data_IF_927350476760
#
_entry.id   IF_927350476760
#
_cell.length_a   1.000
_cell.length_b   1.000
_cell.length_c   1.000
_cell.angle_alpha   90.00
_cell.angle_beta   90.00
_cell.angle_gamma   90.00
#
_symmetry.space_group_name_H-M   'P 1'
#
loop_
_entity.id
_entity.type
_entity.pdbx_description
1 polymer ?
#
# COMPACT_ATOMS: atom_id res chain seq x y z
N UNK A 1 -20.28 2.22 -9.20
CA UNK A 1 -20.60 3.41 -9.68
C UNK A 1 -22.16 3.41 -10.06
N UNK A 2 -22.94 2.20 -9.92
CA UNK A 2 -24.51 2.13 -8.99
C UNK A 2 -24.94 3.12 -8.24
N UNK A 3 -23.96 3.70 -7.45
CA UNK A 3 -24.64 4.61 -6.24
C UNK A 3 -24.37 5.80 -6.34
N UNK A 4 -24.02 6.32 -7.97
CA UNK A 4 -24.32 7.85 -8.01
C UNK A 4 -25.79 7.89 -9.09
N UNK A 5 -25.75 9.29 -8.35
CA UNK A 5 -27.39 9.80 -9.06
C UNK A 5 -27.12 11.07 -10.51
N UNK A 6 -27.88 10.79 -11.51
CA UNK A 6 -28.23 12.31 -11.92
C UNK A 6 -28.95 13.13 -11.46
N UNK A 7 -28.58 14.64 -11.34
CA UNK A 7 -29.29 15.31 -10.56
C UNK A 7 -28.52 16.86 -11.07
N UNK A 8 -29.14 17.92 -10.77
CA UNK A 8 -28.84 19.28 -11.00
C UNK A 8 -28.21 19.63 -9.86
N UNK A 9 -26.97 20.63 -10.47
CA UNK A 9 -26.23 21.07 -9.31
C UNK A 9 -26.49 22.12 -8.73
N UNK A 10 -27.54 21.65 -7.61
CA UNK A 10 -27.89 22.77 -6.74
C UNK A 10 -27.80 22.26 -5.41
N UNK A 11 -27.77 23.44 -4.28
CA UNK A 11 -27.50 22.85 -3.27
C UNK A 11 -28.91 22.56 -2.59
N UNK A 12 -28.92 21.24 -1.62
CA UNK A 12 -30.39 21.29 -0.83
C UNK A 12 -30.47 22.30 0.51
N UNK A 13 -31.90 22.10 1.09
CA UNK A 13 -31.55 23.02 2.45
C UNK A 13 -30.85 22.53 3.54
N UNK A 14 -29.72 22.81 4.36
CA UNK A 14 -28.69 22.58 4.83
C UNK A 14 -27.80 21.69 4.36
N UNK A 15 -27.62 21.84 2.86
CA UNK A 15 -26.49 21.52 2.57
C UNK A 15 -25.68 22.89 2.38
N UNK A 16 -24.10 22.46 2.79
CA UNK A 16 -23.43 23.90 2.74
C UNK A 16 -22.01 23.11 1.78
N UNK A 17 -21.53 24.11 1.10
CA UNK A 17 -20.31 23.71 0.02
C UNK A 17 -19.48 23.49 0.89
N UNK A 18 -18.47 22.98 1.02
CA UNK A 18 -17.02 22.74 1.60
C UNK A 18 -15.96 22.81 0.81
N UNK A 19 -15.69 22.26 -0.43
CA UNK A 19 -14.33 22.74 -0.89
C UNK A 19 -14.55 21.75 -2.81
N UNK A 20 -13.86 22.71 -3.60
CA UNK A 20 -13.69 22.08 -5.02
C UNK A 20 -12.54 21.70 -5.50
N UNK A 21 -12.25 20.90 -6.59
CA UNK A 21 -10.94 20.07 -7.33
C UNK A 21 -10.97 19.92 -8.51
N UNK A 22 -10.03 20.04 -9.37
CA UNK A 22 -10.35 20.08 -10.71
C UNK A 22 -9.62 18.89 -11.11
N UNK A 23 -9.57 18.47 -12.63
CA UNK A 23 -9.26 17.47 -13.27
C UNK A 23 -9.65 16.17 -12.66
N UNK A 24 -10.40 15.63 -12.23
CA UNK A 24 -10.64 14.55 -11.32
C UNK A 24 -11.47 13.43 -12.21
N UNK A 25 -10.74 12.56 -12.54
CA UNK A 25 -11.33 11.29 -13.03
C UNK A 25 -12.02 9.77 -11.89
N UNK A 26 -13.05 9.59 -12.61
CA UNK A 26 -13.92 8.37 -11.78
C UNK A 26 -12.99 7.41 -12.08
N UNK A 27 -13.87 6.41 -11.16
CA UNK A 27 -13.21 4.74 -11.25
C UNK A 27 -14.02 3.92 -10.91
N UNK A 28 -14.24 2.72 -11.50
CA UNK A 28 -15.69 2.13 -10.77
C UNK A 28 -14.94 0.52 -10.53
N UNK A 29 -14.15 0.66 -9.30
CA UNK A 29 -13.24 -0.47 -8.65
C UNK A 29 -12.11 0.15 -9.80
N UNK A 30 -11.90 -0.94 -10.06
CA UNK A 30 -10.32 -0.89 -11.14
C UNK A 30 -10.40 -0.31 -12.53
N UNK A 31 -11.57 -0.81 -12.83
CA UNK A 31 -12.20 0.04 -14.37
C UNK A 31 -12.47 1.43 -14.42
N UNK A 32 -11.57 1.60 -15.10
CA UNK A 32 -11.54 2.99 -16.02
C UNK A 32 -13.00 3.35 -16.55
N UNK A 33 -13.60 4.29 -16.07
CA UNK A 33 -14.99 4.94 -16.60
C UNK A 33 -14.55 5.87 -17.75
N UNK A 34 -15.46 6.59 -18.66
CA UNK A 34 -15.48 7.55 -19.01
C UNK A 34 -15.97 9.11 -18.34
N UNK A 35 -15.66 9.18 -17.14
CA UNK A 35 -16.32 10.43 -16.50
C UNK A 35 -14.13 10.80 -15.89
N UNK A 36 -14.09 11.93 -17.18
CA UNK A 36 -12.37 12.33 -17.36
C UNK A 36 -12.63 13.30 -17.32
N UNK A 37 -11.03 14.25 -16.79
CA UNK A 37 -11.51 15.67 -16.64
C UNK A 37 -12.16 16.33 -16.22
N UNK A 38 -12.88 15.98 -15.21
CA UNK A 38 -14.28 16.72 -14.06
C UNK A 38 -14.08 17.86 -13.18
N UNK A 39 -14.69 17.96 -13.17
CA UNK A 39 -14.74 19.22 -11.89
C UNK A 39 -15.41 18.36 -10.04
N UNK A 40 -14.58 18.22 -9.44
CA UNK A 40 -15.33 17.60 -7.73
C UNK A 40 -15.82 18.76 -6.86
N UNK A 41 -16.78 18.85 -6.58
CA UNK A 41 -17.57 19.19 -5.66
C UNK A 41 -17.78 18.87 -4.09
N UNK A 42 -17.08 19.55 -3.21
CA UNK A 42 -17.59 18.55 -1.92
C UNK A 42 -18.77 19.35 -1.07
N UNK A 43 -19.99 19.02 -0.44
CA UNK A 43 -20.97 19.14 0.41
C UNK A 43 -20.54 18.63 1.83
N UNK A 44 -21.30 18.81 2.49
CA UNK A 44 -21.64 18.31 3.88
C UNK A 44 -22.32 17.38 3.47
N UNK A 45 -23.15 16.77 2.50
CA UNK A 45 -23.93 15.85 2.15
C UNK A 45 -23.46 14.68 1.16
N UNK A 46 -22.77 15.19 0.12
CA UNK A 46 -22.56 14.61 -0.94
C UNK A 46 -21.53 14.99 -1.83
N UNK A 47 -21.12 14.37 -2.83
CA UNK A 47 -20.01 14.55 -3.57
C UNK A 47 -20.39 14.80 -5.22
N UNK A 48 -20.42 16.00 -5.51
CA UNK A 48 -20.98 16.30 -6.90
C UNK A 48 -19.61 15.96 -8.21
N UNK A 49 -19.82 15.56 -9.31
CA UNK A 49 -19.22 15.73 -9.95
C UNK A 49 -19.41 16.13 -11.57
N UNK A 50 -19.02 17.35 -12.43
CA UNK A 50 -19.49 17.37 -13.62
C UNK A 50 -18.61 17.93 -14.48
N UNK A 51 -18.91 18.16 -15.66
CA UNK A 51 -17.93 18.67 -16.44
C UNK A 51 -17.08 19.99 -16.13
N UNK A 52 -16.05 20.32 -16.60
CA UNK A 52 -15.79 21.98 -15.89
C UNK A 52 -16.64 23.25 -16.24
N UNK A 53 -17.30 23.68 -15.59
CA UNK A 53 -18.32 24.72 -15.33
C UNK A 53 -19.78 24.37 -15.66
N UNK A 54 -20.21 23.15 -15.41
CA UNK A 54 -21.24 22.42 -15.63
C UNK A 54 -21.60 22.64 -14.07
N UNK A 55 -21.05 22.15 -12.99
CA UNK A 55 -21.57 22.65 -11.50
C UNK A 55 -21.76 24.04 -10.97
N UNK A 56 -21.56 25.37 -11.53
CA UNK A 56 -21.70 26.28 -11.57
C UNK A 56 -22.54 27.16 -12.07
N UNK A 57 -22.98 26.36 -13.48
CA UNK A 57 -24.47 26.53 -14.08
C UNK A 57 -25.35 25.98 -13.52
N UNK A 58 -25.35 24.90 -13.05
CA UNK A 58 -26.52 24.06 -12.07
C UNK A 58 -27.21 22.93 -13.21
N UNK A 59 -26.11 22.61 -13.83
CA UNK A 59 -26.51 21.91 -15.08
C UNK A 59 -26.57 20.59 -14.07
N UNK A 60 -26.98 19.64 -14.91
CA UNK A 60 -26.97 17.69 -14.26
C UNK A 60 -25.42 17.64 -14.44
N UNK A 61 -25.22 16.74 -13.06
CA UNK A 61 -24.17 16.82 -12.51
C UNK A 61 -23.95 14.84 -12.01
N UNK A 62 -23.37 14.01 -11.58
CA UNK A 62 -23.12 13.13 -11.12
C UNK A 62 -23.07 13.34 -9.67
N UNK A 63 -23.96 12.81 -8.86
CA UNK A 63 -23.85 12.89 -7.09
C UNK A 63 -23.72 11.52 -6.48
N UNK A 64 -23.19 11.94 -5.81
CA UNK A 64 -22.48 10.64 -4.70
C UNK A 64 -22.84 11.12 -2.88
N UNK A 65 -24.18 10.52 -2.56
CA UNK A 65 -24.42 11.01 -1.16
C UNK A 65 -22.97 10.31 -0.44
N UNK A 66 -22.47 11.22 0.80
CA UNK A 66 -21.49 11.33 1.50
C UNK A 66 -22.08 9.09 2.40
N UNK A 67 -23.28 9.52 2.98
CA UNK A 67 -23.55 8.36 3.62
C UNK A 67 -23.22 7.13 2.97
N UNK A 68 -22.90 6.85 2.15
CA UNK A 68 -22.92 5.69 1.34
C UNK A 68 -21.22 5.34 2.02
N UNK A 69 -20.22 6.48 1.95
CA UNK A 69 -19.21 6.39 2.53
C UNK A 69 -18.83 5.64 3.76
N UNK A 70 -18.01 4.10 3.92
CA UNK A 70 -17.77 3.57 5.29
C UNK A 70 -16.53 3.39 5.49
N UNK A 71 -15.44 3.98 4.22
CA UNK A 71 -14.18 3.76 4.49
C UNK A 71 -13.26 4.43 3.60
N UNK A 72 -12.24 5.09 3.45
CA UNK A 72 -11.06 6.20 2.30
C UNK A 72 -10.33 5.00 3.07
N UNK A 73 -9.45 5.54 1.58
CA UNK A 73 -7.82 4.71 1.81
C UNK A 73 -7.31 6.18 0.69
N UNK A 74 -5.81 6.57 0.60
CA UNK A 74 -5.35 7.08 0.05
C UNK A 74 -4.09 5.79 -0.83
N UNK A 75 -4.41 6.02 -2.53
CA UNK A 75 -3.95 5.00 -3.73
C UNK A 75 -2.69 5.79 -3.52
N UNK A 76 -1.55 5.63 -3.12
CA UNK A 76 -0.62 6.54 -4.15
C UNK A 76 -0.01 5.41 -5.48
N UNK A 77 -0.44 5.96 -6.46
CA UNK A 77 -0.20 5.02 -8.03
C UNK A 77 0.96 5.57 -8.26
N UNK A 78 1.73 4.46 -8.83
CA UNK A 78 3.03 4.49 -9.17
C UNK A 78 3.85 3.10 -8.64
N UNK A 79 4.60 2.68 -9.50
CA UNK A 79 5.37 1.36 -9.16
C UNK A 79 6.72 2.02 -7.65
N UNK A 80 6.09 1.49 -6.63
CA UNK A 80 6.95 1.69 -5.57
C UNK A 80 6.64 3.31 -5.02
N UNK A 81 5.49 3.74 -5.49
CA UNK A 81 5.39 4.62 -4.53
C UNK A 81 5.79 6.32 -5.34
N UNK A 82 6.26 6.09 -6.30
CA UNK A 82 7.40 7.38 -6.96
C UNK A 82 6.27 7.53 -8.04
N UNK A 83 5.51 8.50 -8.59
CA UNK A 83 5.41 9.27 -9.36
C UNK A 83 4.02 8.62 -10.59
N UNK A 84 3.32 8.33 -9.56
CA UNK A 84 2.23 8.00 -9.90
C UNK A 84 0.84 9.03 -9.50
N UNK A 85 -0.04 9.10 -10.29
CA UNK A 85 -1.09 9.63 -9.77
C UNK A 85 -1.91 9.25 -8.83
N UNK A 86 -1.94 9.81 -7.46
CA UNK A 86 -2.62 9.50 -6.49
C UNK A 86 -4.07 9.63 -6.42
N UNK A 87 -4.13 8.88 -5.94
CA UNK A 87 -6.20 8.38 -5.63
C UNK A 87 -6.64 8.34 -4.54
N UNK A 88 -8.02 8.90 -4.13
CA UNK A 88 -8.73 8.70 -3.21
C UNK A 88 -9.56 7.42 -3.58
N UNK A 89 -9.33 6.03 -2.86
CA UNK A 89 -10.34 4.96 -2.85
C UNK A 89 -11.67 5.29 -1.91
N UNK A 90 -12.94 4.93 -2.43
CA UNK A 90 -14.03 5.32 -1.57
C UNK A 90 -14.62 3.97 -1.37
N UNK A 91 -14.80 3.38 -0.19
CA UNK A 91 -15.56 2.06 -0.26
C UNK A 91 -17.24 2.76 0.20
N UNK A 92 -18.04 2.09 -0.13
CA UNK A 92 -19.59 2.07 -0.45
C UNK A 92 -20.46 1.18 0.10
N UNK A 93 -21.52 1.35 1.12
CA UNK A 93 -22.19 0.80 1.71
C UNK A 93 -23.26 -0.08 0.34
N UNK A 94 -24.14 -0.51 0.54
CA UNK A 94 -25.48 -1.42 -0.42
C UNK A 94 -25.86 0.03 -0.79
N UNK A 95 -26.92 -0.12 -2.23
CA UNK A 95 -27.36 0.95 -2.89
C UNK A 95 -28.44 0.61 -1.79
N UNK A 96 -29.29 1.84 -1.63
CA UNK A 96 -30.73 2.25 -1.17
C UNK A 96 -31.79 1.69 -2.32
N UNK A 97 -33.05 1.27 -2.15
CA UNK A 97 -34.02 1.16 -2.89
C UNK A 97 -34.84 2.77 -2.92
N UNK A 98 -35.08 2.85 -3.88
CA UNK A 98 -35.75 4.54 -4.41
C UNK A 98 -34.20 5.56 -5.41
N UNK A 99 -33.33 5.26 -5.38
CA UNK A 99 -32.32 6.44 -5.83
C UNK A 99 -32.56 6.64 -7.53
N UNK A 100 -32.41 7.88 -7.52
CA UNK A 100 -32.69 8.17 -8.86
C UNK A 100 -31.54 8.06 -9.97
N UNK A 101 -31.85 7.69 -11.18
CA UNK A 101 -31.15 6.91 -12.22
C UNK A 101 -29.73 7.61 -12.15
N UNK A 102 -28.87 6.73 -12.79
CA UNK A 102 -27.20 6.70 -12.52
C UNK A 102 -26.25 6.34 -13.38
N UNK A 103 -25.30 6.18 -13.79
CA UNK A 103 -24.36 6.39 -14.81
C UNK A 103 -24.32 4.58 -15.00
N UNK A 104 -24.03 3.73 -14.13
CA UNK A 104 -24.92 2.45 -13.94
C UNK A 104 -26.28 1.60 -13.46
N UNK A 105 -26.63 0.47 -13.96
CA UNK A 105 -27.65 0.38 -12.59
C UNK A 105 -27.31 -0.90 -12.00
N UNK A 106 -26.27 -1.49 -11.99
CA UNK A 106 -25.34 -2.70 -11.31
C UNK A 106 -24.15 -2.23 -11.30
N UNK A 107 -23.39 -2.58 -10.31
CA UNK A 107 -21.72 -2.68 -10.54
C UNK A 107 -21.05 -3.40 -9.31
N UNK A 108 -20.27 -4.19 -10.04
CA UNK A 108 -19.70 -5.39 -9.62
C UNK A 108 -18.83 -4.97 -7.86
N UNK A 109 -18.59 -4.09 -7.80
CA UNK A 109 -17.30 -3.23 -7.26
C UNK A 109 -18.36 -2.83 -5.96
N UNK A 110 -17.37 -2.83 -4.81
CA UNK A 110 -17.85 -1.97 -3.34
C UNK A 110 -17.29 -1.07 -3.14
N UNK A 111 -16.47 -0.42 -4.03
CA UNK A 111 -15.89 0.87 -4.11
C UNK A 111 -15.37 1.47 -5.40
N UNK A 112 -15.23 2.76 -5.28
CA UNK A 112 -15.18 3.96 -6.44
C UNK A 112 -13.40 4.18 -6.08
N UNK A 113 -12.98 4.67 -7.41
CA UNK A 113 -11.55 5.75 -7.33
C UNK A 113 -11.82 7.06 -7.73
N UNK A 114 -10.99 8.30 -6.70
CA UNK A 114 -11.25 9.52 -7.57
C UNK A 114 -9.73 9.67 -7.76
N UNK A 115 -9.39 9.85 -8.94
CA UNK A 115 -8.27 9.74 -9.68
C UNK A 115 -7.48 11.65 -9.84
N UNK A 116 -7.01 12.36 -9.43
CA UNK A 116 -6.45 13.43 -9.66
C UNK A 116 -5.61 13.59 -10.50
N UNK A 117 -5.21 14.65 -11.90
CA UNK A 117 -4.24 14.37 -12.60
C UNK A 117 -3.04 15.22 -11.67
N UNK A 118 -3.67 16.42 -11.09
CA UNK A 118 -2.77 17.74 -10.74
C UNK A 118 -2.34 17.35 -9.16
N UNK A 119 -2.51 16.23 -8.60
CA UNK A 119 -2.63 15.30 -7.35
C UNK A 119 -3.58 15.77 -6.68
N UNK A 120 -3.82 15.27 -5.13
CA UNK A 120 -5.09 15.30 -4.40
C UNK A 120 -4.26 16.38 -3.43
N UNK A 121 -5.40 17.56 -3.89
CA UNK A 121 -5.49 18.46 -2.84
C UNK A 121 -5.64 17.86 -1.24
N UNK A 122 -4.22 18.12 -0.39
CA UNK A 122 -4.22 17.95 1.08
C UNK A 122 -5.79 18.19 1.75
N UNK A 123 -6.26 19.57 1.38
CA UNK A 123 -7.58 20.58 2.17
C UNK A 123 -8.86 20.04 1.66
N UNK A 124 -8.56 19.66 0.37
CA UNK A 124 -9.86 18.35 -0.14
C UNK A 124 -10.26 17.28 0.68
N UNK A 125 -9.10 16.45 0.75
CA UNK A 125 -8.83 15.02 1.15
C UNK A 125 -9.41 15.38 3.26
N UNK A 126 -8.91 16.63 3.86
CA UNK A 126 -9.07 16.65 5.01
C UNK A 126 -10.67 17.07 4.87
N UNK A 127 -11.20 17.88 3.93
CA UNK A 127 -12.36 18.21 4.20
C UNK A 127 -13.33 17.39 4.13
N UNK A 128 -13.55 16.01 2.76
CA UNK A 128 -14.01 15.32 3.21
C UNK A 128 -13.53 13.82 4.20
N UNK A 129 -12.51 14.03 5.00
CA UNK A 129 -12.77 13.02 5.63
C UNK A 129 -13.29 13.78 6.78
N UNK A 130 -13.20 14.98 7.11
CA UNK A 130 -13.78 15.61 8.44
C UNK A 130 -15.99 15.90 7.66
N UNK A 131 -16.06 15.78 6.63
CA UNK A 131 -17.33 16.21 6.23
C UNK A 131 -17.92 14.55 6.54
N UNK A 132 -17.56 13.34 6.08
CA UNK A 132 -17.78 11.97 6.01
C UNK A 132 -17.68 11.97 7.65
N UNK A 133 -16.80 12.30 8.66
CA UNK A 133 -16.96 11.85 9.93
C UNK A 133 -18.06 12.76 10.56
N UNK A 134 -18.01 14.01 10.19
CA UNK A 134 -19.15 14.78 10.94
C UNK A 134 -20.98 14.43 10.79
N UNK A 135 -20.86 13.56 9.81
CA UNK A 135 -22.38 12.88 9.84
C UNK A 135 -23.56 13.90 8.86
N UNK A 136 -23.56 14.93 8.67
CA UNK A 136 -24.45 15.94 8.74
C UNK A 136 -25.73 15.34 8.57
N UNK A 137 -25.85 14.55 7.85
CA UNK A 137 -27.14 14.12 7.19
C UNK A 137 -27.81 13.31 7.95
N UNK A 138 -27.21 12.92 9.44
CA UNK A 138 -27.71 11.82 10.30
C UNK A 138 -28.61 13.51 11.57
N UNK A 139 -28.66 14.22 11.28
CA UNK A 139 -28.93 15.41 12.10
C UNK A 139 -29.71 15.66 11.69
N UNK A 140 -30.70 15.17 11.70
CA UNK A 140 -32.31 15.10 11.66
C UNK A 140 -32.90 16.26 12.32
N UNK A 141 -33.32 17.30 11.57
CA UNK A 141 -33.95 19.07 12.62
C UNK A 141 -34.48 18.52 13.52
N UNK A 142 -33.79 18.65 14.93
CA UNK A 142 -35.10 18.93 15.76
C UNK A 142 -35.92 19.89 15.87
N UNK A 143 -36.88 19.72 14.98
CA UNK A 143 -38.27 20.82 15.21
C UNK A 143 -38.03 21.11 17.14
N UNK A 144 -37.44 21.88 17.62
CA UNK A 144 -37.83 22.16 18.88
C UNK A 144 -38.69 23.22 19.56
N UNK A 145 -39.96 22.72 19.68
CA UNK A 145 -40.71 23.38 20.18
C UNK A 145 -40.29 24.41 20.84
N UNK A 146 -40.81 25.70 21.12
CA UNK A 146 -41.03 26.94 21.86
C UNK A 146 -41.34 26.72 23.22
N UNK A 147 -40.17 26.94 24.05
CA UNK A 147 -40.68 27.25 25.37
C UNK A 147 -40.06 28.92 25.80
N UNK A 148 -40.90 29.46 25.68
CA UNK A 148 -40.77 30.93 26.67
C UNK A 148 -39.91 30.41 28.05
N UNK A 149 -38.84 31.74 28.33
CA UNK A 149 -39.38 32.03 30.27
C UNK A 149 -37.82 32.79 30.08
N UNK A 150 -37.55 33.84 31.10
CA UNK A 150 -37.22 35.60 30.09
C UNK A 150 -36.07 35.35 30.63
N UNK A 151 -34.95 36.17 30.18
CA UNK A 151 -34.83 37.73 30.55
C UNK A 151 -33.21 37.19 31.86
N UNK A 152 -32.02 37.32 31.88
CA UNK A 152 -31.09 38.20 32.64
C UNK A 152 -30.02 38.66 31.66
N UNK A 153 -30.31 40.35 31.99
CA UNK A 153 -29.21 41.25 31.04
C UNK A 153 -27.79 41.22 31.53
N UNK A 154 -27.19 41.23 30.52
CA UNK A 154 -25.23 41.49 30.57
C UNK A 154 -25.08 41.62 28.76
N UNK A 155 -25.07 42.90 28.85
CA UNK A 155 -24.64 43.57 27.52
C UNK A 155 -22.96 43.49 27.80
N UNK A 156 -21.89 43.25 26.88
CA UNK A 156 -21.46 44.06 26.13
C UNK A 156 -21.76 44.11 23.99
N UNK A 157 -22.33 45.50 24.04
CA UNK A 157 -21.64 46.12 22.83
C UNK A 157 -21.00 45.32 20.95
N UNK A 158 -21.73 44.79 20.77
CA UNK A 158 -21.28 44.38 19.00
C UNK A 158 -20.44 46.02 18.46
N UNK A 159 -19.10 46.02 18.18
CA UNK A 159 -18.69 46.68 17.51
C UNK A 159 -19.21 46.37 16.35
N UNK A 160 -20.00 47.48 15.33
CA UNK A 160 -19.94 47.36 13.68
C UNK A 160 -19.25 48.26 13.23
N UNK A 161 -18.50 47.21 12.85
CA UNK A 161 -17.79 47.42 11.62
C UNK A 161 -18.51 47.19 10.21
N UNK A 162 -18.62 48.69 9.67
CA UNK A 162 -19.15 48.43 8.43
C UNK A 162 -18.60 47.60 7.60
N UNK A 163 -19.31 46.66 6.52
CA UNK A 163 -18.92 45.89 5.61
C UNK A 163 -19.37 47.05 4.75
N UNK A 164 -17.72 47.86 4.31
CA UNK A 164 -17.76 48.22 3.20
C UNK A 164 -17.25 47.35 2.07
N UNK A 165 -19.18 47.25 1.28
CA UNK A 165 -18.82 46.56 -0.29
C UNK A 165 -18.85 47.48 -0.65
N UNK A 166 -16.97 47.80 -0.69
CA UNK A 166 -16.52 47.74 -2.15
C UNK A 166 -16.65 47.20 -3.58
N UNK A 167 -17.57 47.24 -4.36
CA UNK A 167 -17.66 46.77 -5.49
C UNK A 167 -16.09 47.44 -5.76
N UNK A 168 -15.11 46.37 -6.14
CA UNK A 168 -13.22 46.76 -6.77
C UNK A 168 -13.66 45.88 -8.24
N UNK A 169 -13.74 46.20 -8.98
CA UNK A 169 -13.55 46.67 -10.00
C UNK A 169 -12.48 45.24 -10.51
N UNK A 170 -13.01 44.44 -11.42
CA UNK A 170 -12.15 43.93 -12.84
C UNK A 170 -11.69 42.74 -12.18
N UNK A 171 -11.46 41.80 -13.44
CA UNK A 171 -10.74 40.99 -13.93
C UNK A 171 -8.98 40.91 -13.57
N UNK A 172 -8.74 41.92 -13.52
CA UNK A 172 -7.09 42.27 -13.49
C UNK A 172 -7.22 42.82 -11.73
N UNK A 173 -7.54 43.04 -10.87
CA UNK A 173 -7.81 43.05 -9.43
C UNK A 173 -7.89 41.54 -8.86
N UNK A 174 -8.58 40.39 -8.99
CA UNK A 174 -8.76 38.96 -9.20
C UNK A 174 -7.13 38.65 -9.60
N UNK A 175 -6.57 38.77 -10.46
CA UNK A 175 -5.30 38.34 -11.43
C UNK A 175 -4.43 39.19 -10.65
N UNK A 176 -4.22 40.11 -9.79
CA UNK A 176 -3.24 40.63 -8.53
C UNK A 176 -3.39 40.16 -7.61
N UNK A 177 -3.93 39.52 -6.92
CA UNK A 177 -4.52 38.86 -6.01
C UNK A 177 -4.48 37.51 -5.93
N UNK A 178 -4.22 36.72 -7.20
CA UNK A 178 -3.93 35.59 -7.16
C UNK A 178 -2.22 35.18 -7.21
N UNK A 179 -1.33 36.22 -7.93
CA UNK A 179 -0.42 36.61 -8.54
C UNK A 179 0.12 36.68 -6.83
N UNK A 180 -0.21 37.43 -6.24
CA UNK A 180 0.29 37.75 -4.76
C UNK A 180 0.11 36.67 -3.63
N UNK A 181 -0.71 36.00 -3.74
CA UNK A 181 -1.42 34.91 -3.17
C UNK A 181 -0.59 33.58 -3.59
N UNK A 182 0.33 33.58 -4.63
CA UNK A 182 0.96 32.77 -5.45
C UNK A 182 2.77 32.68 -4.69
N UNK A 183 2.59 34.32 -4.79
CA UNK A 183 3.76 34.61 -3.97
C UNK A 183 4.15 34.22 -2.61
N UNK A 184 3.19 34.47 -2.21
CA UNK A 184 2.80 34.11 -0.15
C UNK A 184 3.04 33.11 -0.13
N UNK A 185 2.43 31.95 -1.16
CA UNK A 185 2.50 30.47 -1.17
C UNK A 185 4.34 29.87 -1.39
N UNK A 186 4.69 30.79 -2.56
CA UNK A 186 6.50 29.97 -2.77
C UNK A 186 7.10 30.93 -1.60
N UNK A 187 6.80 31.79 -1.04
CA UNK A 187 8.00 31.98 0.24
C UNK A 187 7.42 31.19 1.42
N UNK A 188 6.10 30.81 1.64
CA UNK A 188 6.06 30.32 2.67
C UNK A 188 6.34 28.34 2.31
N UNK A 189 6.85 28.13 0.76
CA UNK A 189 7.34 26.77 0.70
C UNK A 189 9.02 26.82 0.59
N UNK A 190 9.41 27.99 0.29
CA UNK A 190 10.85 28.02 0.12
C UNK A 190 11.05 28.23 1.33
N UNK A 191 10.55 28.95 2.79
CA UNK A 191 10.79 28.76 4.16
C UNK A 191 10.53 27.47 4.77
N UNK A 192 9.96 26.47 4.31
CA UNK A 192 9.82 25.12 4.90
C UNK A 192 10.72 24.54 4.31
N UNK A 193 11.44 24.61 2.62
CA UNK A 193 12.11 23.95 2.60
C UNK A 193 13.76 24.11 3.06
N UNK A 194 14.22 25.09 3.55
CA UNK A 194 14.98 25.69 3.76
C UNK A 194 15.10 25.04 5.25
N UNK A 195 13.61 25.18 6.09
CA UNK A 195 13.81 23.78 7.72
C UNK A 195 13.88 22.46 7.34
N UNK A 196 13.62 22.57 6.42
CA UNK A 196 13.45 20.81 6.15
C UNK A 196 15.02 20.46 5.81
N UNK A 197 15.54 21.18 5.14
CA UNK A 197 16.91 21.26 4.51
C UNK A 197 17.56 20.76 5.78
N UNK A 198 17.41 21.99 6.47
CA UNK A 198 18.59 22.13 7.76
C UNK A 198 17.75 20.71 9.23
N UNK A 199 16.73 20.53 9.03
CA UNK A 199 16.81 18.99 9.58
C UNK A 199 17.66 17.92 9.46
N UNK A 200 17.40 17.81 7.72
CA UNK A 200 18.56 17.09 7.74
C UNK A 200 19.78 16.78 7.41
N UNK A 201 20.23 18.16 7.56
CA UNK A 201 21.70 18.33 8.02
C UNK A 201 21.84 17.96 9.24
N UNK A 202 20.70 18.44 10.19
CA UNK A 202 20.70 17.71 11.99
C UNK A 202 20.79 16.66 11.66
N UNK A 203 20.20 15.68 11.01
CA UNK A 203 19.90 14.28 11.43
C UNK A 203 20.94 13.46 10.68
N UNK A 204 21.50 13.96 9.69
CA UNK A 204 22.77 13.87 8.98
C UNK A 204 24.05 13.74 9.89
N UNK A 205 24.14 14.77 10.65
CA UNK A 205 24.91 15.14 11.69
C UNK A 205 24.91 13.54 12.68
N UNK A 206 23.99 13.34 13.44
CA UNK A 206 23.37 12.75 14.21
C UNK A 206 23.98 11.43 13.48
N UNK A 207 23.33 11.10 12.66
CA UNK A 207 23.48 9.47 11.66
C UNK A 207 25.02 9.22 11.74
N UNK A 208 26.10 10.53 11.43
CA UNK A 208 27.25 10.34 10.97
C UNK A 208 28.08 10.13 12.32
N UNK A 209 27.53 10.43 13.71
CA UNK A 209 28.16 10.23 14.91
C UNK A 209 27.15 8.60 15.52
N UNK A 210 26.27 8.45 15.53
CA UNK A 210 25.89 6.91 15.41
C UNK A 210 26.77 5.94 14.47
N UNK A 211 27.05 6.05 13.46
CA UNK A 211 27.86 5.04 12.85
C UNK A 211 29.23 5.11 13.29
N UNK A 212 30.03 6.21 14.06
CA UNK A 212 31.13 6.38 14.36
C UNK A 212 31.21 5.37 15.37
N UNK A 213 29.92 6.23 16.25
CA UNK A 213 30.15 5.58 17.57
C UNK A 213 30.01 3.96 17.66
N UNK A 214 29.16 3.16 16.43
CA UNK A 214 28.92 1.99 16.15
C UNK A 214 30.11 0.96 16.16
N UNK A 215 30.95 1.72 14.67
CA UNK A 215 32.34 1.28 14.53
C UNK A 215 33.29 1.09 15.78
N UNK A 216 33.16 2.23 16.41
CA UNK A 216 34.63 2.18 17.65
C UNK A 216 33.86 1.37 19.03
N UNK A 217 32.53 0.66 18.96
CA UNK A 217 32.17 -0.14 19.77
C UNK A 217 32.36 -1.18 19.48
N UNK A 218 32.30 -1.56 17.92
CA UNK A 218 32.81 -2.77 17.46
C UNK A 218 34.40 -2.96 17.58
N UNK A 219 35.05 -2.17 17.41
CA UNK A 219 36.79 -2.21 17.17
C UNK A 219 37.63 -2.11 18.74
N UNK A 220 36.14 -1.70 19.59
CA UNK A 220 36.79 -2.11 21.12
C UNK A 220 36.08 -3.09 22.35
N UNK A 221 36.10 -4.40 21.17
CA UNK A 221 34.74 -5.43 22.00
C UNK A 221 35.52 -6.30 23.01
N UNK A 222 35.76 -5.96 23.86
CA UNK A 222 36.05 -6.34 25.42
C UNK A 222 36.01 -5.65 26.90
N UNK A 223 35.81 -4.32 26.38
CA UNK A 223 35.82 -3.00 27.39
C UNK A 223 34.79 -2.46 28.06
N UNK A 224 33.73 -2.91 27.04
CA UNK A 224 32.34 -2.23 27.30
C UNK A 224 31.30 -3.02 28.12
N UNK A 225 30.14 -2.75 28.78
CA UNK A 225 29.27 -3.35 28.92
C UNK A 225 28.36 -3.84 28.36
N UNK A 226 28.06 -5.05 28.50
CA UNK A 226 27.19 -5.61 27.40
C UNK A 226 25.43 -4.78 27.40
N UNK A 227 25.17 -4.53 28.87
CA UNK A 227 23.89 -3.54 29.20
C UNK A 227 23.62 -2.15 27.80
N UNK A 228 25.52 -1.37 28.00
CA UNK A 228 25.28 0.10 27.23
C UNK A 228 25.03 -0.39 26.18
N UNK A 229 25.85 -1.50 25.26
CA UNK A 229 25.45 -2.10 23.75
C UNK A 229 24.23 -2.37 23.37
N UNK A 230 23.37 -3.14 24.46
CA UNK A 230 22.27 -3.02 24.08
C UNK A 230 21.00 -2.23 24.11
N UNK A 231 21.38 -0.94 24.95
CA UNK A 231 20.91 0.23 25.20
C UNK A 231 20.80 1.01 23.93
N UNK A 232 22.44 0.90 23.52
CA UNK A 232 22.68 2.08 22.54
C UNK A 232 22.09 1.03 21.06
N UNK A 233 21.95 -0.39 20.62
CA UNK A 233 21.33 -0.97 20.09
C UNK A 233 19.62 -0.37 20.08
N UNK A 234 19.07 -0.51 21.02
CA UNK A 234 17.48 0.07 20.82
C UNK A 234 17.86 1.60 20.36
N UNK A 235 18.83 2.10 20.89
CA UNK A 235 18.32 3.65 20.50
C UNK A 235 18.99 4.05 19.10
N UNK A 236 19.55 2.87 18.24
CA UNK A 236 19.53 3.33 16.85
C UNK A 236 18.42 2.23 15.68
N UNK A 237 17.94 1.79 16.47
CA UNK A 237 16.39 0.89 16.26
C UNK A 237 16.00 1.86 16.11
N UNK A 238 15.32 2.71 17.53
CA UNK A 238 14.67 3.88 17.43
C UNK A 238 14.63 4.83 16.46
N UNK A 239 15.94 5.17 16.33
CA UNK A 239 16.34 6.28 15.20
C UNK A 239 16.24 5.78 13.68
N UNK A 240 15.74 4.36 13.37
CA UNK A 240 15.99 3.82 11.98
C UNK A 240 17.28 3.78 11.55
N UNK A 241 18.49 3.70 12.34
CA UNK A 241 19.82 3.13 12.43
C UNK A 241 19.95 1.58 12.48
N UNK A 242 19.67 0.85 11.68
CA UNK A 242 19.87 -0.15 11.70
C UNK A 242 21.31 -0.75 10.13
N UNK A 243 22.32 -1.32 10.56
CA UNK A 243 23.55 -1.01 9.66
C UNK A 243 23.55 -2.31 8.65
N UNK A 244 22.65 -2.68 7.99
CA UNK A 244 22.77 -4.20 7.06
C UNK A 244 23.24 -2.91 5.54
N UNK A 245 23.37 -4.13 4.71
CA UNK A 245 24.46 -3.51 3.70
C UNK A 245 23.35 -3.17 3.02
N UNK A 246 23.81 -2.14 2.97
CA UNK A 246 23.71 -0.67 1.57
C UNK A 246 24.15 -0.47 1.02
N UNK A 247 24.09 0.10 -0.35
CA UNK A 247 24.23 0.37 -1.77
C UNK A 247 25.65 1.12 -2.03
N UNK A 248 25.52 2.22 -0.68
CA UNK A 248 26.38 3.43 -0.53
C UNK A 248 27.53 3.10 0.28
N UNK A 249 27.71 1.84 0.97
CA UNK A 249 28.45 0.96 1.43
C UNK A 249 29.73 0.67 1.16
N UNK A 250 29.46 0.52 -0.18
CA UNK A 250 30.19 -0.04 -1.06
C UNK A 250 30.68 0.09 -2.15
N UNK A 251 32.25 0.05 -2.65
CA UNK A 251 32.68 0.93 -3.99
C UNK A 251 32.57 0.18 -5.34
N UNK A 252 32.05 -1.03 -5.31
CA UNK A 252 31.32 -2.14 -6.46
C UNK A 252 30.83 -2.72 -6.24
N UNK A 253 29.57 -2.80 -7.08
CA UNK A 253 28.02 -3.66 -7.13
C UNK A 253 28.42 -5.19 -7.51
N UNK A 254 29.48 -5.22 -7.34
CA UNK A 254 30.21 -7.03 -6.82
C UNK A 254 30.03 -7.30 -5.37
N UNK A 255 30.46 -6.28 -4.76
CA UNK A 255 31.04 -6.71 -3.60
C UNK A 255 30.03 -6.02 -2.60
N UNK A 256 28.82 -5.35 -2.82
CA UNK A 256 27.85 -5.21 -2.45
C UNK A 256 26.50 -6.50 -2.61
N UNK A 257 26.29 -7.42 -3.99
CA UNK A 257 25.69 -8.49 -3.81
C UNK A 257 26.43 -9.53 -3.23
N UNK A 258 27.96 -9.51 -2.74
CA UNK A 258 28.53 -10.37 -2.28
C UNK A 258 28.45 -10.53 -0.88
N UNK A 259 28.01 -9.70 -0.19
CA UNK A 259 27.50 -8.91 0.89
C UNK A 259 26.60 -8.84 1.60
N UNK A 260 25.83 -8.83 0.43
CA UNK A 260 24.08 -9.33 0.57
C UNK A 260 23.65 -10.81 0.11
N UNK A 261 24.21 -11.28 -0.26
CA UNK A 261 24.14 -13.28 -0.55
C UNK A 261 24.76 -13.63 1.02
N UNK A 262 25.51 -13.23 1.41
CA UNK A 262 25.93 -13.60 2.78
C UNK A 262 25.08 -13.23 3.84
N UNK A 263 24.28 -11.99 3.99
CA UNK A 263 23.41 -11.52 4.68
C UNK A 263 22.08 -12.35 4.84
N UNK A 264 21.99 -12.71 3.18
CA UNK A 264 20.33 -13.56 3.38
C UNK A 264 20.78 -15.04 3.24
N UNK A 265 21.92 -15.21 3.12
CA UNK A 265 22.26 -16.85 3.81
C UNK A 265 21.92 -16.84 5.18
N UNK A 266 22.94 -15.90 6.06
CA UNK A 266 22.48 -15.58 7.66
C UNK A 266 21.44 -15.54 8.06
N UNK A 267 20.44 -15.11 7.81
CA UNK A 267 18.88 -14.64 8.22
C UNK A 267 18.05 -15.92 7.35
N UNK A 268 18.57 -16.81 6.28
CA UNK A 268 17.27 -17.39 5.65
C UNK A 268 17.61 -19.23 6.04
N UNK A 269 18.89 -19.27 6.58
CA UNK A 269 18.86 -21.19 7.18
C UNK A 269 17.80 -21.24 7.82
N UNK A 270 17.68 -20.76 8.58
CA UNK A 270 17.01 -21.22 10.10
C UNK A 270 15.40 -21.50 9.53
N UNK A 271 15.38 -20.35 9.17
CA UNK A 271 13.81 -19.88 8.17
C UNK A 271 13.67 -21.09 7.33
N UNK A 272 14.68 -21.66 6.39
CA UNK A 272 14.00 -22.67 5.44
C UNK A 272 14.62 -23.89 5.91
N UNK A 273 15.39 -24.46 7.00
CA UNK A 273 15.30 -25.40 7.90
C UNK A 273 13.70 -25.66 8.18
N UNK A 274 13.04 -24.62 9.34
CA UNK A 274 11.58 -24.35 9.49
C UNK A 274 10.50 -24.69 8.68
N UNK A 275 10.98 -24.43 7.46
CA UNK A 275 9.87 -24.32 6.32
C UNK A 275 10.00 -25.68 5.73
N UNK A 276 10.95 -27.06 5.72
CA UNK A 276 11.35 -28.29 4.94
C UNK A 276 12.04 -27.90 3.94
N UNK A 277 13.32 -26.92 4.10
CA UNK A 277 14.48 -27.32 3.41
C UNK A 277 14.28 -26.17 2.49
N UNK A 278 12.80 -25.66 1.68
CA UNK A 278 13.10 -25.01 0.46
C UNK A 278 11.36 -23.52 0.49
N UNK A 279 12.04 -22.96 -0.14
CA UNK A 279 10.76 -21.58 -0.05
C UNK A 279 11.09 -21.07 -1.42
N UNK A 280 9.79 -20.01 -1.82
CA UNK A 280 9.90 -19.47 -3.05
C UNK A 280 10.42 -18.10 -2.61
N UNK A 281 11.01 -17.93 -4.20
CA UNK A 281 12.04 -16.95 -3.90
C UNK A 281 11.24 -15.51 -3.31
N UNK A 282 9.81 -15.42 -4.24
CA UNK A 282 9.12 -13.96 -3.71
C UNK A 282 8.39 -14.48 -2.02
N UNK A 283 8.47 -16.07 -1.38
CA UNK A 283 8.59 -15.42 -0.29
C UNK A 283 9.30 -15.37 0.84
N UNK A 284 10.85 -15.03 0.27
CA UNK A 284 12.11 -15.49 0.67
C UNK A 284 12.43 -13.19 0.98
N UNK A 285 11.89 -13.02 -0.21
CA UNK A 285 12.16 -11.10 -0.99
C UNK A 285 11.05 -10.82 0.41
N UNK A 286 10.02 -11.42 0.46
CA UNK A 286 9.01 -10.49 1.43
C UNK A 286 9.66 -11.03 3.06
N UNK A 287 9.99 -12.14 3.35
CA UNK A 287 11.20 -12.39 4.68
C UNK A 287 11.87 -11.41 4.95
N UNK A 288 12.48 -11.20 3.65
CA UNK A 288 14.15 -10.36 4.26
C UNK A 288 13.61 -9.07 4.26
N UNK A 289 12.57 -8.15 3.64
CA UNK A 289 12.09 -7.05 3.21
C UNK A 289 12.02 -6.68 4.86
N UNK A 290 10.87 -7.83 5.52
CA UNK A 290 10.48 -7.67 6.74
C UNK A 290 11.02 -7.41 7.83
N UNK A 291 12.24 -8.95 7.76
CA UNK A 291 13.57 -8.48 8.78
C UNK A 291 14.02 -7.27 8.36
N UNK A 292 14.17 -6.52 7.97
CA UNK A 292 14.97 -5.12 7.21
C UNK A 292 14.58 -4.02 7.73
N UNK A 293 13.09 -3.91 7.60
CA UNK A 293 11.99 -2.80 8.35
C UNK A 293 12.40 -1.83 7.12
N UNK A 294 12.99 -0.97 7.42
CA UNK A 294 13.34 0.50 6.28
C UNK A 294 14.32 0.39 5.40
N UNK A 295 15.45 -0.70 5.38
CA UNK A 295 16.25 0.05 4.18
C UNK A 295 15.88 -1.58 3.43
N UNK A 296 14.42 -1.38 2.78
CA UNK A 296 14.11 -2.49 1.37
C UNK A 296 15.37 -3.43 0.52
N UNK A 297 15.22 -4.20 0.02
CA UNK A 297 15.98 -4.80 -1.14
C UNK A 297 15.21 -4.50 -2.52
N UNK A 298 15.52 -4.67 -3.43
CA UNK A 298 14.60 -4.64 -4.57
C UNK A 298 14.50 -6.22 -5.06
N UNK A 299 13.46 -6.07 -5.71
CA UNK A 299 13.82 -8.05 -6.62
C UNK A 299 14.91 -8.74 -7.20
N UNK A 300 15.05 -7.43 -8.29
CA UNK A 300 16.42 -7.56 -8.93
C UNK A 300 17.87 -7.90 -7.94
N UNK A 301 17.66 -7.27 -7.17
CA UNK A 301 18.74 -6.80 -6.23
C UNK A 301 18.96 -8.66 -5.25
N UNK A 302 17.78 -8.98 -4.88
CA UNK A 302 17.42 -10.28 -4.47
C UNK A 302 18.07 -11.24 -5.25
N UNK A 303 17.68 -11.13 -6.04
CA UNK A 303 17.93 -12.42 -7.32
C UNK A 303 19.22 -12.32 -7.75
N UNK A 304 20.04 -11.18 -7.67
CA UNK A 304 21.89 -11.67 -8.27
C UNK A 304 22.40 -11.70 -6.86
N UNK A 305 22.06 -11.10 -5.92
CA UNK A 305 22.63 -11.87 -4.71
C UNK A 305 22.50 -13.00 -4.30
N UNK A 306 21.17 -13.23 -4.88
CA UNK A 306 20.76 -15.30 -4.70
C UNK A 306 21.83 -16.26 -6.19
N UNK A 307 22.15 -15.57 -7.04
CA UNK A 307 22.87 -16.07 -7.92
C UNK A 307 24.09 -15.86 -7.31
N UNK A 308 24.74 -15.38 -6.23
CA UNK A 308 25.98 -15.28 -5.97
C UNK A 308 26.26 -16.20 -4.80
N UNK A 309 25.15 -16.85 -4.47
CA UNK A 309 25.07 -17.92 -3.02
C UNK A 309 25.68 -19.19 -3.51
N UNK A 310 26.32 -19.54 -4.50
CA UNK A 310 27.44 -20.44 -4.72
C UNK A 310 28.44 -20.55 -5.07
N UNK A 311 28.98 -19.03 -4.65
CA UNK A 311 30.43 -18.10 -5.08
C UNK A 311 30.91 -17.79 -3.31
N UNK A 312 29.23 -17.71 -2.49
CA UNK A 312 29.92 -17.85 -1.01
C UNK A 312 30.05 -18.69 -0.17
N UNK A 313 29.92 -20.25 -0.81
CA UNK A 313 29.79 -21.37 -0.27
C UNK A 313 28.64 -21.50 0.68
N UNK A 314 27.78 -21.15 0.49
CA UNK A 314 26.30 -20.88 1.45
C UNK A 314 25.77 -21.97 1.58
N UNK A 315 25.28 -22.86 2.72
CA UNK A 315 24.45 -24.08 2.83
C UNK A 315 23.34 -24.17 1.75
N UNK A 316 22.71 -22.96 1.29
CA UNK A 316 21.76 -22.92 0.46
C UNK A 316 22.21 -22.90 -1.35
N UNK A 317 21.18 -22.80 -2.08
CA UNK A 317 21.21 -22.61 -3.28
C UNK A 317 19.92 -21.73 -4.38
N UNK A 318 20.10 -20.75 -5.23
CA UNK A 318 18.85 -20.69 -6.30
C UNK A 318 18.82 -21.70 -7.16
N UNK A 319 17.41 -22.49 -6.95
CA UNK A 319 16.93 -23.09 -8.08
C UNK A 319 16.13 -22.74 -8.81
N UNK A 320 16.00 -23.01 -10.42
CA UNK A 320 14.76 -22.73 -10.93
C UNK A 320 14.33 -23.81 -11.77
N UNK A 321 13.09 -23.94 -11.45
CA UNK A 321 12.12 -25.00 -12.13
C UNK A 321 12.01 -25.14 -13.40
N UNK A 322 11.17 -26.37 -14.49
CA UNK A 322 10.73 -26.38 -15.35
C UNK A 322 9.83 -25.29 -15.87
N UNK A 323 9.02 -25.13 -14.50
CA UNK A 323 7.76 -24.05 -15.08
C UNK A 323 8.22 -22.56 -14.77
N UNK A 324 9.37 -22.32 -14.41
CA UNK A 324 10.34 -21.17 -14.12
C UNK A 324 10.09 -20.53 -12.81
N UNK A 325 9.38 -21.40 -12.05
CA UNK A 325 9.72 -20.76 -10.70
C UNK A 325 11.17 -21.30 -10.25
N UNK A 326 11.24 -19.79 -9.34
CA UNK A 326 12.50 -19.64 -8.77
C UNK A 326 12.32 -19.75 -7.55
N UNK A 327 13.26 -20.42 -6.59
CA UNK A 327 13.37 -20.59 -4.95
C UNK A 327 14.38 -21.25 -4.48
N UNK A 328 14.45 -21.11 -3.13
CA UNK A 328 15.64 -20.96 -2.77
C UNK A 328 15.78 -22.57 -1.91
N UNK A 329 16.53 -22.85 -1.81
CA UNK A 329 16.78 -24.70 -1.70
C UNK A 329 18.28 -24.95 -0.82
N UNK A 330 17.97 -25.86 0.58
CA UNK A 330 18.95 -26.02 0.78
C UNK A 330 20.12 -26.97 0.28
N UNK A 331 21.15 -27.61 0.59
CA UNK A 331 21.85 -27.51 -0.36
C UNK A 331 22.00 -29.55 0.09
N UNK A 332 21.22 -30.14 1.30
CA UNK A 332 21.15 -31.19 1.74
C UNK A 332 19.76 -31.72 1.13
N UNK A 333 19.08 -30.83 0.05
CA UNK A 333 17.70 -31.28 -0.15
C UNK A 333 18.02 -31.39 -1.22
N UNK A 334 18.31 -33.17 -1.55
CA UNK A 334 18.67 -33.39 -3.20
C UNK A 334 17.00 -34.10 -3.84
N UNK A 335 16.91 -33.66 -4.81
CA UNK A 335 16.14 -34.46 -5.45
C UNK A 335 15.27 -35.43 -5.93
N UNK A 336 16.32 -36.41 -5.56
CA UNK A 336 16.12 -37.89 -5.12
C UNK A 336 15.94 -38.00 -4.22
N UNK A 337 16.29 -37.31 -2.96
CA UNK A 337 15.99 -37.41 -1.85
C UNK A 337 14.46 -37.22 -1.12
N UNK A 338 13.82 -36.05 -1.79
CA UNK A 338 12.32 -35.18 -1.75
C UNK A 338 11.78 -36.75 -2.64
N UNK A 339 12.06 -37.04 -3.89
CA UNK A 339 11.26 -37.84 -4.66
C UNK A 339 10.69 -39.13 -3.82
N UNK A 340 12.01 -40.04 -3.36
CA UNK A 340 11.46 -40.96 -2.26
C UNK A 340 10.73 -40.71 -1.17
N UNK A 341 11.14 -40.22 -0.46
CA UNK A 341 10.30 -39.57 0.41
C UNK A 341 8.59 -39.11 0.29
N UNK A 342 8.96 -38.81 -1.02
CA UNK A 342 7.30 -38.41 -1.68
C UNK A 342 6.67 -39.64 -1.68
N UNK A 343 7.31 -40.39 -2.56
CA UNK A 343 6.88 -42.35 -3.29
C UNK A 343 6.37 -42.65 -1.85
N UNK A 344 7.10 -42.86 -0.67
CA UNK A 344 7.00 -43.17 0.38
C UNK A 344 5.91 -42.62 1.01
N UNK A 345 5.17 -41.49 0.77
CA UNK A 345 3.93 -40.41 1.65
C UNK A 345 2.63 -40.86 0.30
N UNK A 346 3.40 -41.26 -0.51
CA UNK A 346 2.03 -41.62 -2.20
C UNK A 346 1.74 -43.21 -1.77
N UNK A 347 2.73 -44.16 -1.37
CA UNK A 347 2.29 -45.67 -0.90
C UNK A 347 1.83 -45.65 0.80
N UNK A 348 1.95 -44.72 1.58
CA UNK A 348 1.36 -44.89 2.98
C UNK A 348 -0.18 -44.07 2.61
N UNK A 349 -0.51 -43.20 1.96
CA UNK A 349 -2.03 -42.19 1.75
C UNK A 349 -3.27 -42.85 0.45
N UNK A 350 -2.27 -43.95 -0.23
CA UNK A 350 -2.88 -44.45 -1.63
C UNK A 350 -2.31 -43.35 -2.52
N UNK A 351 -2.85 -41.71 -2.38
CA UNK A 351 -3.14 -40.81 -3.02
C UNK A 351 -2.53 -39.76 -2.62
N UNK A 352 -2.29 -38.94 -3.53
CA UNK A 352 -1.82 -37.65 -2.58
C UNK A 352 -1.81 -36.34 -4.08
N UNK A 353 -2.91 -35.18 -3.51
CA UNK A 353 -3.08 -33.92 -3.96
C UNK A 353 -2.46 -33.28 -3.80
N UNK A 354 -1.67 -31.97 -4.50
CA UNK A 354 -0.75 -31.02 -3.97
C UNK A 354 -1.38 -30.43 -2.77
N UNK A 355 -2.85 -30.19 -2.64
CA UNK A 355 -2.89 -29.56 -1.48
C UNK A 355 -2.68 -30.25 -0.14
N UNK A 356 -3.09 -32.30 -0.60
CA UNK A 356 -2.65 -32.63 0.61
C UNK A 356 -1.27 -33.23 0.96
N UNK A 357 0.05 -32.73 -0.20
CA UNK A 357 1.09 -32.87 0.22
C UNK A 357 1.57 -31.56 0.68
N UNK A 358 0.87 -30.68 0.06
CA UNK A 358 1.46 -29.31 1.46
C UNK A 358 1.11 -28.92 2.54
N UNK A 359 0.26 -29.83 3.11
CA UNK A 359 -0.49 -29.97 4.24
C UNK A 359 0.68 -30.93 5.26
N UNK A 360 1.11 -32.11 4.94
CA UNK A 360 1.66 -33.02 5.26
C UNK A 360 3.13 -32.53 5.74
N UNK A 361 3.78 -32.24 4.32
CA UNK A 361 5.49 -31.61 4.19
C UNK A 361 5.74 -30.43 4.75
N UNK A 362 4.34 -29.34 5.06
CA UNK A 362 4.80 -28.07 5.46
C UNK A 362 5.47 -26.86 4.39
N UNK A 363 5.03 -27.24 3.30
CA UNK A 363 5.58 -26.63 2.58
C UNK A 363 4.76 -25.83 1.60
N UNK A 364 4.66 -24.85 0.35
CA UNK A 364 3.61 -24.01 -0.09
C UNK A 364 2.76 -25.01 -1.05
N UNK A 365 1.47 -24.98 -1.75
CA UNK A 365 0.94 -25.78 -2.61
C UNK A 365 1.57 -25.77 -3.93
N UNK A 366 2.22 -24.64 -4.02
CA UNK A 366 3.37 -24.43 -5.25
C UNK A 366 4.20 -25.25 -5.16
N UNK A 367 5.72 -25.41 -4.22
CA UNK A 367 6.39 -26.21 -3.89
C UNK A 367 6.06 -27.65 -3.84
N UNK A 368 4.81 -28.12 -3.35
CA UNK A 368 4.07 -28.97 -3.16
C UNK A 368 3.84 -29.83 -4.74
N UNK A 369 3.33 -29.12 -5.50
CA UNK A 369 3.47 -29.68 -7.09
C UNK A 369 4.70 -29.65 -8.12
N UNK A 370 5.44 -28.75 -7.83
CA UNK A 370 7.01 -29.39 -8.28
C UNK A 370 7.38 -30.39 -7.79
N UNK A 371 7.11 -30.92 -6.70
CA UNK A 371 7.71 -32.05 -6.12
C UNK A 371 7.10 -33.04 -5.94
N UNK A 372 5.69 -33.12 -6.93
CA UNK A 372 4.88 -34.05 -6.89
C UNK A 372 5.58 -34.49 -8.47
N UNK A 373 5.68 -32.82 -9.35
CA UNK A 373 6.06 -33.47 -11.01
C UNK A 373 7.58 -34.12 -10.95
N UNK A 374 8.62 -33.47 -9.93
CA UNK A 374 9.73 -33.82 -9.90
C UNK A 374 9.53 -35.35 -9.81
N UNK A 375 8.91 -36.17 -8.84
CA UNK A 375 8.28 -37.47 -8.24
C UNK A 375 8.00 -38.45 -9.56
N UNK A 376 7.13 -37.63 -10.51
CA UNK A 376 6.33 -38.11 -11.73
C UNK A 376 7.75 -38.52 -12.42
N UNK A 377 8.92 -37.47 -12.59
CA UNK A 377 9.70 -37.04 -14.03
C UNK A 377 10.96 -38.63 -13.85
N UNK A 378 10.85 -38.94 -12.21
CA UNK A 378 11.48 -39.48 -11.77
C UNK A 378 11.08 -41.31 -12.19
N UNK A 379 9.85 -41.06 -12.54
CA UNK A 379 8.89 -42.46 -12.65
C UNK A 379 8.60 -42.95 -11.25
N UNK A 380 8.74 -42.57 -10.21
CA UNK A 380 8.55 -43.39 -8.81
C UNK A 380 7.00 -42.52 -8.32
N UNK A 381 6.16 -41.67 -9.47
CA UNK A 381 4.63 -41.12 -9.36
C UNK A 381 4.12 -41.40 -10.50
N UNK A 382 2.66 -41.69 -10.81
CA UNK A 382 1.61 -42.06 -12.27
C UNK A 382 0.68 -40.31 -12.06
N UNK A 383 0.73 -39.52 -12.28
CA UNK A 383 -0.30 -38.53 -12.26
C UNK A 383 -1.98 -38.98 -12.90
N UNK A 384 -2.91 -38.37 -12.30
CA UNK A 384 -4.24 -38.85 -12.83
C UNK A 384 -4.73 -37.57 -12.96
N UNK A 385 -5.34 -36.72 -14.08
CA UNK A 385 -5.78 -35.74 -14.41
C UNK A 385 -7.41 -35.77 -15.20
N UNK A 386 -8.01 -35.64 -14.02
CA UNK A 386 -9.30 -35.82 -14.39
C UNK A 386 -10.68 -34.32 -13.93
N UNK A 387 -11.72 -34.61 -14.46
CA UNK A 387 -12.58 -33.43 -13.94
C UNK A 387 -12.45 -32.69 -12.13
N UNK A 388 -12.44 -34.47 -11.40
CA UNK A 388 -12.17 -33.98 -9.72
C UNK A 388 -10.78 -33.23 -9.68
N UNK A 389 -9.49 -32.83 -10.22
CA UNK A 389 -8.54 -32.29 -10.47
C UNK A 389 -7.50 -33.16 -10.41
N UNK A 390 -6.43 -32.68 -10.07
CA UNK A 390 -4.74 -32.98 -10.21
C UNK A 390 -4.59 -34.16 -9.14
N UNK A 391 -4.42 -35.73 -9.20
CA UNK A 391 -4.18 -36.36 -7.59
C UNK A 391 -2.65 -37.61 -8.49
N UNK A 392 -2.03 -37.67 -7.97
CA UNK A 392 -0.64 -38.24 -8.24
C UNK A 392 -0.47 -39.81 -7.04
N UNK A 393 -0.46 -40.98 -7.71
CA UNK A 393 -0.42 -42.15 -7.16
C UNK A 393 0.73 -42.92 -6.96
N UNK A 394 0.83 -43.83 -6.31
CA UNK A 394 2.11 -44.70 -6.79
C UNK A 394 2.31 -45.19 -8.15
N UNK A 395 3.66 -45.46 -8.70
CA UNK A 395 3.87 -46.04 -9.67
C UNK A 395 3.35 -47.74 -9.74
N UNK A 396 2.08 -48.06 -9.91
CA UNK A 396 2.18 -49.33 -9.83
C UNK A 396 2.46 -50.36 -11.40
N UNK A 397 2.62 -49.42 -12.72
CA UNK A 397 2.97 -49.93 -13.91
C UNK A 397 4.48 -50.68 -14.18
N UNK A 398 5.69 -49.92 -12.85
CA UNK A 398 6.56 -49.97 -12.76
C UNK A 398 7.20 -51.21 -11.69
N UNK A 399 5.99 -51.16 -10.74
CA UNK A 399 6.07 -52.12 -9.48
C UNK A 399 5.74 -53.20 -9.48
N UNK A 400 4.17 -53.50 -10.40
CA UNK A 400 3.45 -54.34 -10.36
C UNK A 400 3.43 -55.05 -11.76
N UNK A 401 4.16 -54.86 -13.16
CA UNK A 401 4.18 -55.16 -13.86
C UNK A 401 5.26 -57.03 -14.07
#
# INVERSE_FOLDING_TARGET
>A
MDRFEYIEARLFEGENYLKRDKNVKIYDGDDKTQFVDGEVVLTTHRILWGKPGDIPKGLVCLSLHLYYIFCMEEESGGMFGLGGPKRIILHLGPTIPGKRPGPAVVSPYHFIKFSFKDGIDNAFYKALSEAVAAKAWERTQQVSTSSNLPASNSTPKPSVTPINSKIRSGIVGIERSIEEQHRATDQSISVAFQDLKKLMEKAKEMVTVSKTISSKIREKQGDISEDDTVRFKSYLMSLGIDDPVTRDTFRSDSDYYMGLAQQISDMMVAVLIDCGGIMSLADVWCRVNRARGLELISPEDLLNACKLLQNVDSPMSLRKFPSGACVLQLNSNRDEEIAKATSQLLEENGFLTPVKLSQIANVSVLLARERLFTTESLGLACRDESIEGLAFYPNMFLTKA
#
